data_IF_872383990817
#
_entry.id   IF_872383990817
#
_cell.length_a   1.000
_cell.length_b   1.000
_cell.length_c   1.000
_cell.angle_alpha   90.00
_cell.angle_beta   90.00
_cell.angle_gamma   90.00
#
_symmetry.space_group_name_H-M   'P 1'
#
loop_
_entity.id
_entity.type
_entity.pdbx_description
1 polymer ?
#
# COMPACT_ATOMS: atom_id res chain seq x y z
N UNK A 1 -14.43 -5.88 0.41
CA UNK A 1 -13.72 -5.40 0.88
C UNK A 1 -13.90 -5.84 2.86
N UNK A 2 -14.74 -5.83 3.34
CA UNK A 2 -15.25 -6.06 4.57
C UNK A 2 -14.56 -7.94 5.12
N UNK A 3 -15.53 -9.15 4.13
CA UNK A 3 -14.36 -10.18 3.99
C UNK A 3 -13.09 -10.10 4.43
N UNK A 4 -12.19 -9.48 3.39
CA UNK A 4 -10.39 -9.08 3.77
C UNK A 4 -10.30 -8.59 5.17
N UNK A 5 -11.08 -7.71 5.09
CA UNK A 5 -10.99 -7.11 6.95
C UNK A 5 -11.16 -7.97 8.23
N UNK A 6 -12.04 -8.97 7.98
CA UNK A 6 -12.60 -9.84 9.18
C UNK A 6 -11.67 -10.82 8.68
N UNK A 7 -11.23 -11.68 7.83
CA UNK A 7 -10.30 -12.59 7.78
C UNK A 7 -8.74 -12.02 8.41
N UNK A 8 -8.54 -10.91 8.06
CA UNK A 8 -7.26 -10.27 8.71
C UNK A 8 -7.43 -10.07 10.62
N UNK A 9 -8.65 -9.81 10.45
CA UNK A 9 -8.64 -9.26 12.06
C UNK A 9 -9.06 -10.64 12.58
N UNK A 10 -9.19 -11.65 12.25
CA UNK A 10 -9.24 -13.30 12.83
C UNK A 10 -7.65 -13.33 13.42
N UNK A 11 -6.85 -12.84 12.83
CA UNK A 11 -5.49 -13.11 12.81
C UNK A 11 -4.60 -12.63 13.99
N UNK A 12 -5.35 -10.98 14.79
CA UNK A 12 -4.82 -10.35 15.51
C UNK A 12 -5.95 -10.01 16.64
N UNK A 13 -5.74 -9.55 18.03
CA UNK A 13 -6.17 -9.19 18.84
C UNK A 13 -6.07 -7.74 19.24
N UNK A 14 -6.92 -6.85 18.40
CA UNK A 14 -7.18 -5.28 18.43
C UNK A 14 -8.58 -4.73 18.85
N UNK A 15 -8.81 -3.89 19.80
CA UNK A 15 -9.71 -3.06 19.96
C UNK A 15 -10.91 -1.84 18.71
N UNK A 16 -10.04 -1.91 17.95
CA UNK A 16 -10.46 -1.24 16.74
C UNK A 16 -11.14 -2.11 15.44
N UNK A 17 -12.18 -1.14 14.77
CA UNK A 17 -12.21 -2.09 13.40
C UNK A 17 -11.21 -1.68 12.02
N UNK A 18 -10.71 -2.50 11.85
CA UNK A 18 -10.06 -2.70 10.54
C UNK A 18 -10.56 -2.32 9.16
N UNK A 19 -11.92 -2.67 8.80
CA UNK A 19 -12.67 -1.63 7.72
C UNK A 19 -12.79 -0.37 7.68
N UNK A 20 -12.87 -0.06 8.83
CA UNK A 20 -12.87 1.03 9.39
C UNK A 20 -12.15 2.50 8.87
N UNK A 21 -10.68 1.74 9.68
CA UNK A 21 -9.48 2.56 9.31
C UNK A 21 -9.24 2.57 7.71
N UNK A 22 -9.36 1.13 6.68
CA UNK A 22 -9.05 1.00 5.68
C UNK A 22 -10.31 2.02 4.68
N UNK A 23 -11.02 2.19 4.95
CA UNK A 23 -12.21 2.79 4.39
C UNK A 23 -11.54 3.93 4.54
N UNK A 24 -11.44 4.82 6.01
CA UNK A 24 -11.47 6.00 6.08
C UNK A 24 -10.47 6.01 5.40
N UNK A 25 -9.30 5.75 5.32
CA UNK A 25 -7.68 5.84 4.77
C UNK A 25 -8.12 6.41 2.80
N UNK A 26 -8.88 5.29 1.97
CA UNK A 26 -9.13 4.89 0.89
C UNK A 26 -10.07 6.05 0.28
N UNK A 27 -11.29 6.78 1.08
CA UNK A 27 -11.94 7.65 1.02
C UNK A 27 -11.02 8.91 0.95
N UNK A 28 -10.35 9.07 2.06
CA UNK A 28 -9.74 10.42 2.11
C UNK A 28 -8.74 10.46 1.29
N UNK A 29 -7.56 9.08 0.89
CA UNK A 29 -6.91 9.58 0.05
C UNK A 29 -7.88 9.98 -2.17
N UNK A 30 -8.61 9.41 -1.80
CA UNK A 30 -9.50 9.79 -3.37
C UNK A 30 -9.75 11.18 -2.86
N UNK A 31 -10.89 11.86 -1.86
CA UNK A 31 -11.65 12.82 -2.12
C UNK A 31 -11.01 14.16 -1.41
N UNK A 32 -9.90 13.64 -0.63
CA UNK A 32 -9.42 14.90 0.15
C UNK A 32 -7.69 14.07 0.41
N UNK A 33 -6.44 13.87 -0.43
CA UNK A 33 -5.63 13.22 0.11
C UNK A 33 -4.86 14.42 0.96
N UNK A 34 -4.21 13.95 1.73
CA UNK A 34 -3.68 14.68 2.74
C UNK A 34 -2.93 13.82 4.11
N UNK A 35 -2.60 14.26 4.85
CA UNK A 35 -1.74 13.58 5.86
C UNK A 35 -2.48 12.47 5.98
N UNK A 36 -1.96 11.52 7.00
CA UNK A 36 -3.27 10.65 8.08
C UNK A 36 -3.57 11.33 8.80
N UNK A 37 -3.61 12.23 9.89
CA UNK A 37 -3.97 13.11 10.68
C UNK A 37 -5.00 13.69 10.12
N UNK A 38 -4.65 14.42 9.01
CA UNK A 38 -5.86 15.46 8.42
C UNK A 38 -6.98 14.34 8.16
N UNK A 39 -6.74 12.91 7.49
CA UNK A 39 -7.52 12.43 6.75
C UNK A 39 -8.57 11.90 8.20
N UNK A 40 -7.56 11.33 9.66
CA UNK A 40 -8.65 11.76 10.16
C UNK A 40 -9.79 12.36 10.76
N UNK A 41 -9.27 13.98 10.84
CA UNK A 41 -10.36 14.92 11.14
C UNK A 41 -11.01 15.45 9.80
N UNK A 42 -10.79 14.65 8.36
CA UNK A 42 -11.50 14.86 6.99
C UNK A 42 -12.69 13.67 7.52
N UNK A 43 -12.50 12.73 7.91
CA UNK A 43 -13.57 11.82 8.29
C UNK A 43 -14.11 11.38 8.94
N UNK A 44 -14.24 12.77 10.08
CA UNK A 44 -15.31 13.37 10.65
C UNK A 44 -16.66 13.91 10.11
N UNK A 45 -16.68 14.51 8.78
CA UNK A 45 -17.18 15.48 7.15
C UNK A 45 -18.28 14.36 6.77
N UNK A 46 -17.44 13.25 6.87
CA UNK A 46 -17.92 12.71 5.88
C UNK A 46 -19.79 12.14 6.54
N UNK A 47 -20.51 11.69 5.81
CA UNK A 47 -21.76 11.18 5.25
C UNK A 47 -22.31 10.05 6.48
N UNK A 48 -21.25 9.24 6.83
CA UNK A 48 -21.13 7.93 7.66
C UNK A 48 -19.54 8.33 8.68
N UNK A 49 -19.99 9.31 9.98
CA UNK A 49 -18.91 9.88 10.69
C UNK A 49 -18.86 8.61 11.44
N UNK A 50 -17.45 8.06 11.02
CA UNK A 50 -17.22 6.72 12.29
C UNK A 50 -16.20 7.65 13.42
N UNK A 51 -16.23 7.66 14.33
CA UNK A 51 -15.44 7.81 15.75
C UNK A 51 -14.05 6.87 15.40
N UNK A 52 -13.67 7.61 14.98
CA UNK A 52 -12.06 6.78 14.58
C UNK A 52 -10.92 7.59 15.20
N UNK A 53 -10.53 7.38 16.81
CA UNK A 53 -9.51 7.84 17.19
C UNK A 53 -7.96 7.58 16.43
N UNK A 54 -7.18 8.76 16.63
CA UNK A 54 -6.08 8.92 15.58
C UNK A 54 -5.21 7.84 15.79
N UNK A 55 -5.02 7.43 17.09
CA UNK A 55 -4.04 6.20 17.59
C UNK A 55 -4.29 4.89 17.18
N UNK A 56 -5.60 4.70 16.66
CA UNK A 56 -6.33 3.66 16.00
C UNK A 56 -6.13 3.73 14.44
N UNK A 57 -5.69 4.40 13.78
CA UNK A 57 -5.70 5.11 12.41
C UNK A 57 -4.03 4.98 12.32
N UNK A 58 -3.47 5.45 13.38
CA UNK A 58 -1.98 4.88 13.06
C UNK A 58 -1.52 2.97 13.20
N UNK A 59 -1.70 2.80 14.51
CA UNK A 59 -1.56 1.31 14.63
C UNK A 59 -2.21 0.78 13.82
N UNK A 60 -3.29 0.71 13.26
CA UNK A 60 -3.98 -0.34 12.03
C UNK A 60 -2.98 -0.22 10.56
N UNK A 61 -2.49 1.22 10.32
CA UNK A 61 -1.27 1.01 9.07
C UNK A 61 -0.38 0.12 9.74
N UNK A 62 0.06 -0.46 10.44
CA UNK A 62 1.11 -1.40 10.96
C UNK A 62 0.33 -2.84 10.34
N UNK A 63 -1.13 -2.98 10.84
CA UNK A 63 -1.82 -4.43 10.54
C UNK A 63 -1.68 -4.45 8.98
N UNK A 64 -1.96 -3.79 8.50
CA UNK A 64 -2.57 -3.15 6.92
C UNK A 64 -1.14 -3.68 6.46
N UNK A 65 0.11 -2.89 6.70
CA UNK A 65 1.37 -3.32 6.29
C UNK A 65 2.10 -4.48 6.41
N UNK A 66 1.58 -5.34 7.40
CA UNK A 66 1.71 -7.00 7.74
C UNK A 66 1.11 -7.72 6.79
N UNK A 67 -0.18 -7.67 6.73
CA UNK A 67 -1.21 -7.93 5.60
C UNK A 67 -1.01 -7.72 4.21
N UNK A 68 -0.27 -7.16 3.47
CA UNK A 68 -0.40 -7.02 2.56
C UNK A 68 -0.13 -7.43 1.42
N UNK A 69 0.30 -8.60 1.25
CA UNK A 69 0.60 -9.71 0.88
C UNK A 69 -0.80 -10.28 0.47
N UNK A 70 -1.55 -10.90 1.71
CA UNK A 70 -2.73 -11.09 1.90
C UNK A 70 -3.87 -10.36 1.28
N UNK A 71 -3.80 -9.34 1.32
CA UNK A 71 -4.50 -8.03 0.54
C UNK A 71 -4.13 -7.92 -1.22
N UNK A 72 -3.21 -7.83 -1.49
CA UNK A 72 -2.95 -7.78 -2.84
C UNK A 72 -3.35 -9.13 -3.78
N UNK A 73 -3.42 -10.47 -3.09
CA UNK A 73 -4.01 -11.80 -3.67
C UNK A 73 -5.45 -11.98 -3.73
N UNK A 74 -6.08 -10.95 -2.43
CA UNK A 74 -7.48 -11.00 -2.53
C UNK A 74 -8.04 -10.10 -3.38
N UNK A 75 -7.27 -8.85 -3.58
CA UNK A 75 -7.90 -7.72 -4.57
C UNK A 75 -7.47 -8.09 -6.68
N UNK A 76 -6.26 -9.65 -6.65
CA UNK A 76 -6.37 -9.68 -7.36
C UNK A 76 -7.10 -10.51 -7.89
N UNK A 77 -7.97 -11.84 -6.86
CA UNK A 77 -8.73 -12.84 -6.93
C UNK A 77 -10.24 -11.80 -7.68
N UNK A 78 -10.19 -11.10 -6.40
CA UNK A 78 -11.60 -10.29 -6.74
C UNK A 78 -12.09 -9.47 -8.03
N UNK A 79 -10.87 -8.68 -8.23
CA UNK A 79 -11.00 -8.33 -9.66
C UNK A 79 -11.14 -9.24 -10.74
N UNK A 80 -10.47 -10.27 -10.61
CA UNK A 80 -10.11 -10.91 -11.64
C UNK A 80 -11.51 -11.73 -12.17
N UNK A 81 -12.36 -11.56 -11.01
CA UNK A 81 -13.43 -12.26 -10.56
C UNK A 81 -15.09 -11.36 -11.32
N UNK A 82 -14.62 -9.77 -11.52
CA UNK A 82 -14.90 -8.70 -11.82
C UNK A 82 -15.09 -8.10 -13.47
N UNK A 83 -13.39 -8.85 -13.94
CA UNK A 83 -13.10 -8.27 -15.52
C UNK A 83 -12.21 -9.31 -16.00
N UNK A 84 -12.11 -10.15 -16.68
CA UNK A 84 -11.12 -10.97 -17.28
C UNK A 84 -9.18 -9.71 -17.33
N UNK A 85 -8.18 -10.27 -17.37
CA UNK A 85 -7.00 -10.03 -16.74
C UNK A 85 -6.55 -9.95 -17.93
N UNK A 86 -5.83 -9.19 -18.72
CA UNK A 86 -4.76 -8.90 -19.78
C UNK A 86 -3.27 -9.06 -19.24
N UNK A 87 -2.83 -10.48 -19.16
CA UNK A 87 -1.86 -10.48 -18.37
C UNK A 87 -0.72 -10.96 -19.86
N UNK A 88 -1.02 -10.94 -20.98
CA UNK A 88 -0.11 -11.63 -22.21
C UNK A 88 1.28 -10.40 -22.34
N UNK A 89 0.90 -8.99 -21.66
CA UNK A 89 1.83 -8.15 -21.46
C UNK A 89 2.02 -7.43 -20.24
N UNK A 90 2.64 -7.70 -19.56
CA UNK A 90 3.02 -7.01 -17.87
C UNK A 90 3.93 -5.78 -18.06
N UNK A 91 3.02 -4.66 -17.54
CA UNK A 91 3.86 -3.70 -17.29
C UNK A 91 4.87 -3.86 -16.05
N UNK A 92 6.09 -3.22 -15.46
CA UNK A 92 6.60 -3.14 -14.55
C UNK A 92 7.38 -1.50 -14.53
N UNK A 93 7.01 -1.12 -13.58
CA UNK A 93 7.87 0.73 -12.97
C UNK A 93 8.45 0.85 -11.50
N UNK A 94 9.27 1.19 -11.55
CA UNK A 94 10.28 1.50 -10.11
C UNK A 94 9.86 2.57 -9.69
N UNK A 95 9.51 2.85 -8.37
CA UNK A 95 9.54 4.43 -8.21
C UNK A 95 10.39 3.93 -6.82
N UNK A 96 10.85 5.82 -6.89
CA UNK A 96 12.14 5.83 -5.48
C UNK A 96 11.31 7.36 -4.64
N UNK A 97 11.36 6.92 -3.54
CA UNK A 97 10.80 7.45 -2.60
C UNK A 97 12.18 8.17 -1.87
N UNK A 98 12.31 9.60 -1.95
CA UNK A 98 13.71 9.95 -0.75
C UNK A 98 13.12 10.52 0.62
N UNK A 99 14.38 10.03 1.54
CA UNK A 99 13.78 10.83 3.09
C UNK A 99 15.15 11.52 3.50
N UNK A 100 14.27 12.32 4.28
CA UNK A 100 15.64 13.07 4.89
C UNK A 100 16.14 13.26 6.14
N UNK A 101 15.95 11.51 6.02
CA UNK A 101 16.62 10.77 7.95
C UNK A 101 17.54 10.25 7.39
N UNK A 102 18.15 9.53 8.35
CA UNK A 102 19.28 9.06 8.39
C UNK A 102 18.77 7.40 7.90
N UNK A 103 19.75 6.44 7.15
CA UNK A 103 19.37 4.96 6.69
C UNK A 103 19.21 4.33 7.80
N UNK A 104 18.62 3.07 7.00
CA UNK A 104 17.83 2.29 7.64
C UNK A 104 17.52 0.74 7.10
N UNK A 105 16.40 -0.03 7.90
CA UNK A 105 16.47 -1.04 6.90
C UNK A 105 15.88 -1.26 5.73
N UNK A 106 15.20 -0.21 5.64
CA UNK A 106 14.81 -0.10 3.85
C UNK A 106 15.25 1.26 3.18
N UNK A 107 15.27 2.53 3.91
CA UNK A 107 16.09 3.35 3.50
C UNK A 107 17.40 3.39 3.53
N UNK A 108 17.82 3.43 2.43
CA UNK A 108 19.18 2.96 1.86
C UNK A 108 19.84 4.34 0.78
N UNK A 109 20.99 4.12 0.79
CA UNK A 109 21.56 5.08 -0.34
C UNK A 109 21.70 4.15 -1.61
N UNK A 110 21.49 5.04 -2.94
CA UNK A 110 21.10 4.07 -3.87
C UNK A 110 20.55 5.14 -5.27
N UNK A 111 20.60 4.51 -5.98
CA UNK A 111 20.22 5.73 -7.72
C UNK A 111 19.18 6.04 -7.25
N UNK A 112 19.05 7.84 -6.86
CA UNK A 112 17.63 8.33 -6.64
C UNK A 112 17.56 8.41 -8.37
N UNK A 113 16.52 8.33 -9.07
CA UNK A 113 16.12 8.85 -10.17
C UNK A 113 15.90 10.13 -10.32
N UNK A 114 15.44 11.04 -9.26
CA UNK A 114 15.92 12.90 -8.68
C UNK A 114 17.62 12.95 -8.93
N UNK A 115 18.18 12.10 -8.43
CA UNK A 115 19.80 12.44 -8.30
C UNK A 115 19.57 12.98 -7.11
N UNK A 116 19.17 12.91 -6.26
CA UNK A 116 19.15 12.88 -4.87
C UNK A 116 20.32 12.30 -3.91
N UNK A 117 21.15 12.73 -3.30
CA UNK A 117 21.71 12.72 -2.29
C UNK A 117 21.06 11.27 -1.10
N UNK A 118 20.19 11.89 -0.60
CA UNK A 118 19.43 11.28 0.45
C UNK A 118 19.03 9.76 0.10
N UNK A 119 19.06 8.83 0.88
CA UNK A 119 18.26 7.71 1.50
C UNK A 119 16.79 7.17 0.84
N UNK A 120 16.92 6.53 -0.14
CA UNK A 120 15.92 6.35 -0.56
C UNK A 120 15.19 4.57 -0.62
N UNK A 121 13.83 4.65 -0.67
CA UNK A 121 13.30 3.49 -0.57
C UNK A 121 12.62 2.92 -2.00
N UNK A 122 13.00 2.25 -2.23
CA UNK A 122 12.04 1.93 -3.90
C UNK A 122 10.44 0.95 -3.60
N UNK A 123 9.58 1.25 -4.50
CA UNK A 123 8.49 0.22 -5.11
C UNK A 123 8.40 -0.17 -6.60
N UNK A 124 8.27 -1.39 -6.45
CA UNK A 124 8.18 -1.57 -7.83
C UNK A 124 6.23 -2.28 -8.23
N UNK A 125 6.10 -1.46 -9.15
CA UNK A 125 4.68 -1.50 -9.69
C UNK A 125 4.10 -2.70 -10.58
N UNK A 126 3.52 -3.80 -10.58
CA UNK A 126 3.29 -4.29 -11.83
C UNK A 126 1.87 -4.23 -12.17
N UNK A 127 1.39 -3.99 -13.51
CA UNK A 127 0.27 -4.00 -14.22
C UNK A 127 0.11 -4.83 -15.33
N UNK A 128 -1.32 -4.92 -15.06
CA UNK A 128 -1.48 -5.94 -16.74
C UNK A 128 -1.64 -4.30 -18.03
N UNK A 129 -1.88 -5.28 -19.29
CA UNK A 129 -1.54 -4.34 -20.81
C UNK A 129 -2.98 -2.98 -20.85
N UNK A 130 -3.89 -3.29 -19.47
CA UNK A 130 -4.92 -2.23 -19.51
C UNK A 130 -4.57 -0.94 -18.36
N UNK A 131 -3.48 -1.33 -17.56
CA UNK A 131 -2.97 -0.44 -16.70
C UNK A 131 -3.67 -0.83 -14.92
N UNK A 132 -4.21 -1.93 -15.01
CA UNK A 132 -4.68 -2.34 -13.83
C UNK A 132 -3.33 -2.96 -12.54
N UNK A 133 -3.29 -2.74 -11.42
CA UNK A 133 -2.40 -3.04 -10.65
C UNK A 133 -2.86 -4.25 -10.55
N UNK A 134 -2.01 -5.43 -10.61
CA UNK A 134 -1.74 -6.62 -10.04
C UNK A 134 -1.31 -6.43 -8.70
N UNK A 135 0.04 -6.06 -8.68
CA UNK A 135 0.93 -6.41 -7.17
C UNK A 135 1.89 -5.45 -7.37
N UNK A 136 2.30 -5.13 -5.50
CA UNK A 136 3.50 -3.91 -5.76
C UNK A 136 4.30 -5.00 -4.61
N UNK A 137 5.87 -4.38 -4.60
CA UNK A 137 6.81 -5.01 -3.61
C UNK A 137 7.12 -3.45 -3.32
N UNK A 138 8.30 -3.57 -1.99
CA UNK A 138 8.84 -2.19 -1.51
C UNK A 138 10.17 -3.15 -0.69
N UNK A 139 11.02 -2.57 -1.65
CA UNK A 139 12.71 -3.14 -1.28
C UNK A 139 13.50 -1.77 -0.87
N UNK A 140 14.76 -2.49 -0.06
CA UNK A 140 15.53 -1.55 -0.10
C UNK A 140 15.95 -0.69 -1.10
N UNK A 141 16.12 1.21 -1.07
CA UNK A 141 16.30 1.63 -1.77
C UNK A 141 17.64 1.62 -2.79
N UNK A 142 18.87 0.26 -2.49
CA UNK A 142 19.98 -0.15 -3.18
C UNK A 142 19.58 -1.50 -3.71
N UNK A 143 18.52 -1.88 -3.91
CA UNK A 143 18.02 -2.97 -4.43
C UNK A 143 18.12 -2.24 -6.12
N UNK A 144 18.52 -3.24 -6.78
CA UNK A 144 18.70 -3.72 -8.39
C UNK A 144 17.26 -3.63 -8.82
N UNK A 145 16.42 -2.83 -9.62
CA UNK A 145 15.51 -2.99 -10.18
C UNK A 145 15.25 -4.13 -11.04
N UNK A 146 16.48 -4.73 -11.40
CA UNK A 146 16.14 -5.85 -12.49
C UNK A 146 16.20 -7.62 -11.61
N UNK A 147 16.63 -6.83 -10.08
CA UNK A 147 15.98 -8.53 -9.50
C UNK A 147 14.85 -7.96 -8.40
N UNK A 148 14.04 -7.66 -8.49
CA UNK A 148 12.81 -7.10 -8.13
C UNK A 148 11.78 -7.39 -8.44
N UNK A 149 12.24 -7.74 -10.15
CA UNK A 149 11.00 -8.33 -11.30
C UNK A 149 11.19 -9.91 -10.73
N UNK A 150 12.46 -10.90 -10.74
CA UNK A 150 12.20 -11.41 -10.52
C UNK A 150 11.45 -13.11 -9.32
N UNK A 151 11.45 -12.17 -8.66
CA UNK A 151 10.48 -12.81 -7.36
C UNK A 151 8.88 -13.20 -7.59
N UNK A 152 8.22 -12.65 -8.95
CA UNK A 152 6.95 -12.75 -9.25
C UNK A 152 6.29 -13.34 -10.58
N UNK A 153 7.34 -14.00 -11.35
CA UNK A 153 7.43 -14.80 -12.66
C UNK A 153 7.29 -16.13 -12.12
N UNK A 154 7.33 -16.97 -10.64
CA UNK A 154 6.54 -18.09 -10.46
C UNK A 154 5.34 -18.08 -9.98
#
# INVERSE_FOLDING_TARGET
>A
MDKICQDSQKRYHFSFHLDTILSRLLYGRILFPSSKRSTAHFSKTLLEPKTLELQHLYRGLEIIAKETDFIQEQLYKNSAALSSRKTDVLYYDCTNFYFEDEEGQLRQYGYSKEHRPNPIVQMGLFMDSQGIPLAFSITPGNTNEQTTMKPLEK
#
